data_IF_556383416616
#
_entry.id   IF_556383416616
#
_cell.length_a   1.000
_cell.length_b   1.000
_cell.length_c   1.000
_cell.angle_alpha   90.00
_cell.angle_beta   90.00
_cell.angle_gamma   90.00
#
_symmetry.space_group_name_H-M   'P 1'
#
loop_
_entity.id
_entity.type
_entity.pdbx_description
1 polymer ?
#
# COMPACT_ATOMS: atom_id res chain seq x y z
N UNK A 1 9.47 -1.58 -51.41
CA UNK A 1 8.29 -0.20 -50.50
C UNK A 1 7.73 -1.13 -49.09
N UNK A 2 7.21 -2.52 -48.84
CA UNK A 2 7.03 -3.26 -48.23
C UNK A 2 8.10 -3.24 -46.52
N UNK A 3 9.10 -3.65 -46.83
CA UNK A 3 10.44 -3.21 -46.04
C UNK A 3 10.08 -2.18 -44.45
N UNK A 4 9.92 -1.37 -45.46
CA UNK A 4 9.66 0.26 -44.54
C UNK A 4 8.66 0.46 -43.66
N UNK A 5 7.48 0.21 -44.21
CA UNK A 5 6.49 0.21 -43.37
C UNK A 5 6.40 -1.14 -42.24
N UNK A 6 6.92 -2.44 -42.80
CA UNK A 6 6.74 -3.16 -41.57
C UNK A 6 7.68 -2.56 -40.11
N UNK A 7 9.47 -1.69 -40.56
CA UNK A 7 10.05 -1.05 -39.41
C UNK A 7 9.42 0.06 -39.20
N UNK A 8 8.64 0.53 -39.45
CA UNK A 8 7.98 1.82 -38.41
C UNK A 8 6.73 1.03 -38.15
N UNK A 9 5.73 -0.04 -38.38
CA UNK A 9 4.84 -0.60 -37.02
C UNK A 9 5.89 -0.95 -35.90
N UNK A 10 6.81 -2.15 -36.29
CA UNK A 10 7.82 -2.32 -35.37
C UNK A 10 8.26 -1.78 -34.26
N UNK A 11 8.54 -0.37 -34.55
CA UNK A 11 9.19 0.77 -34.30
C UNK A 11 7.88 1.86 -33.03
N UNK A 12 6.87 1.93 -33.76
CA UNK A 12 5.75 2.16 -33.34
C UNK A 12 5.16 0.94 -31.92
N UNK A 13 5.08 -0.37 -31.86
CA UNK A 13 4.84 -1.49 -31.11
C UNK A 13 5.71 -1.33 -29.52
N UNK A 14 6.93 -0.77 -30.01
CA UNK A 14 8.06 -0.67 -29.39
C UNK A 14 8.25 0.31 -28.22
N UNK A 15 7.67 1.47 -28.30
CA UNK A 15 7.58 2.69 -28.12
C UNK A 15 6.25 2.86 -27.29
N UNK A 16 4.87 1.91 -27.56
CA UNK A 16 3.97 1.94 -27.17
C UNK A 16 4.33 0.98 -25.73
N UNK A 17 4.68 0.19 -26.09
CA UNK A 17 5.33 -1.07 -25.33
C UNK A 17 6.10 -0.10 -24.00
N UNK A 18 7.20 0.76 -24.07
CA UNK A 18 8.07 1.35 -23.42
C UNK A 18 7.16 2.54 -22.84
N UNK A 19 6.05 3.22 -23.42
CA UNK A 19 5.45 3.94 -22.58
C UNK A 19 4.40 3.64 -21.43
N UNK A 20 3.58 2.10 -22.04
CA UNK A 20 2.80 1.39 -21.09
C UNK A 20 3.57 1.24 -20.08
N UNK A 21 4.88 0.30 -19.73
CA UNK A 21 5.84 -0.09 -19.36
C UNK A 21 6.16 0.89 -17.83
N UNK A 22 6.27 2.12 -18.63
CA UNK A 22 6.65 3.14 -17.49
C UNK A 22 5.82 4.00 -16.94
N UNK A 23 4.18 3.81 -17.35
CA UNK A 23 3.54 4.27 -16.49
C UNK A 23 2.51 2.91 -15.47
N UNK A 24 3.28 1.54 -16.05
CA UNK A 24 2.85 0.55 -14.61
C UNK A 24 4.07 1.22 -13.67
N UNK A 25 5.57 0.92 -13.93
CA UNK A 25 6.16 1.34 -13.06
C UNK A 25 5.94 3.23 -12.14
N UNK A 26 5.41 3.81 -12.61
CA UNK A 26 5.75 4.79 -11.86
C UNK A 26 4.03 4.53 -10.74
N UNK A 27 3.21 4.29 -11.47
CA UNK A 27 1.92 3.47 -10.56
C UNK A 27 2.45 3.28 -9.79
N UNK A 28 2.92 1.65 -10.01
CA UNK A 28 3.81 0.65 -8.59
C UNK A 28 4.44 1.84 -7.97
N UNK A 29 5.59 2.42 -8.28
CA UNK A 29 6.14 3.16 -6.89
C UNK A 29 5.04 4.26 -6.47
N UNK A 30 4.15 5.20 -7.09
CA UNK A 30 3.72 5.69 -5.99
C UNK A 30 2.84 5.12 -4.98
N UNK A 31 2.00 3.74 -5.23
CA UNK A 31 1.69 2.18 -4.30
C UNK A 31 2.06 2.10 -3.29
N UNK A 32 3.84 2.13 -3.67
CA UNK A 32 4.69 1.30 -2.74
C UNK A 32 5.15 2.28 -1.60
N UNK A 33 4.99 3.22 -1.90
CA UNK A 33 5.16 4.88 -1.11
C UNK A 33 3.92 5.31 -0.17
N UNK A 34 2.68 4.98 -1.09
CA UNK A 34 1.31 5.02 0.17
C UNK A 34 1.51 4.08 0.86
N UNK A 35 2.08 2.73 0.72
CA UNK A 35 1.95 1.73 1.66
C UNK A 35 3.11 2.05 2.62
N UNK A 36 4.32 2.70 2.31
CA UNK A 36 5.40 2.72 3.17
C UNK A 36 4.83 3.83 4.31
N UNK A 37 4.18 5.02 3.80
CA UNK A 37 4.16 5.95 4.75
C UNK A 37 2.66 5.66 5.62
N UNK A 38 1.53 4.59 4.85
CA UNK A 38 0.99 4.00 5.85
C UNK A 38 1.41 3.33 7.40
N UNK A 39 1.99 2.56 6.88
CA UNK A 39 3.49 1.93 8.15
C UNK A 39 4.16 2.80 8.99
N UNK A 40 4.71 3.88 8.14
CA UNK A 40 5.47 5.20 8.77
C UNK A 40 4.31 5.82 10.01
N UNK A 41 3.10 6.06 9.57
CA UNK A 41 2.62 6.51 10.57
C UNK A 41 1.52 5.59 11.62
N UNK A 42 1.72 4.20 11.58
CA UNK A 42 0.52 3.43 12.28
C UNK A 42 1.57 3.21 13.46
N UNK A 43 0.72 3.64 14.62
CA UNK A 43 1.09 3.19 16.13
C UNK A 43 1.82 1.53 16.51
N UNK A 44 2.17 1.09 17.25
CA UNK A 44 3.57 -0.15 17.48
C UNK A 44 2.76 -0.82 18.69
N UNK A 45 3.34 -1.53 18.92
CA UNK A 45 2.70 -2.39 20.03
C UNK A 45 2.54 -1.92 21.74
N UNK A 46 1.23 -2.16 22.24
CA UNK A 46 0.82 -1.48 22.99
C UNK A 46 0.85 -0.11 23.41
N UNK A 47 0.87 0.25 21.89
CA UNK A 47 0.59 1.97 22.07
C UNK A 47 -0.90 2.20 21.99
N UNK A 48 -1.08 3.33 22.60
CA UNK A 48 -2.65 3.74 22.74
C UNK A 48 -3.36 4.00 21.16
N UNK A 49 -4.60 3.42 20.93
CA UNK A 49 -5.22 3.37 19.61
C UNK A 49 -6.55 4.05 19.88
N UNK A 50 -7.12 4.53 18.33
CA UNK A 50 -8.47 4.68 18.20
C UNK A 50 -9.02 3.29 17.77
N UNK A 51 -10.00 2.55 18.57
CA UNK A 51 -11.07 1.87 17.67
C UNK A 51 -11.69 2.51 16.47
N UNK A 52 -11.62 1.60 15.59
CA UNK A 52 -12.34 1.54 14.34
C UNK A 52 -12.15 2.95 13.58
N UNK A 53 -11.05 3.50 13.49
CA UNK A 53 -10.32 4.95 12.76
C UNK A 53 -9.80 4.03 11.63
N UNK A 54 -10.01 5.00 10.14
CA UNK A 54 -9.20 4.69 9.12
C UNK A 54 -8.15 5.82 9.10
N UNK A 55 -7.67 6.29 10.20
CA UNK A 55 -6.75 7.25 10.18
C UNK A 55 -5.42 6.55 10.55
N UNK A 56 -4.05 6.26 10.01
CA UNK A 56 -3.56 5.59 9.99
C UNK A 56 -2.53 6.44 11.40
N UNK A 57 -2.44 7.34 11.64
CA UNK A 57 -1.70 7.79 12.87
C UNK A 57 -2.59 7.28 14.23
N UNK A 58 -3.71 7.03 14.03
CA UNK A 58 -4.86 6.86 15.44
C UNK A 58 -4.72 5.18 15.19
N UNK A 59 -4.14 4.62 14.27
CA UNK A 59 -4.32 3.30 13.90
C UNK A 59 -2.75 2.36 14.17
N UNK A 60 -3.46 1.05 14.63
CA UNK A 60 -1.79 -0.10 14.76
C UNK A 60 -1.97 -0.31 13.34
N UNK A 61 -0.24 -0.94 13.59
CA UNK A 61 0.29 -1.17 12.41
C UNK A 61 -0.33 -2.83 11.95
N UNK A 62 -1.18 -2.74 11.21
CA UNK A 62 -1.54 -3.91 10.55
C UNK A 62 -0.86 -4.69 9.64
N UNK A 63 0.23 -4.30 9.16
CA UNK A 63 1.68 -4.84 8.39
C UNK A 63 2.58 -5.93 9.12
N UNK A 64 2.45 -5.16 10.51
CA UNK A 64 3.08 -6.06 11.82
C UNK A 64 2.08 -7.21 12.48
N UNK A 65 0.69 -6.99 11.66
CA UNK A 65 0.40 -7.96 12.42
C UNK A 65 -0.50 -7.62 13.92
N UNK A 66 -0.82 -6.17 14.13
CA UNK A 66 -0.92 -5.80 15.37
C UNK A 66 -2.66 -5.12 15.11
N UNK A 67 -3.42 -5.22 16.02
CA UNK A 67 -5.21 -4.72 16.15
C UNK A 67 -4.98 -4.12 17.56
N UNK A 68 -5.99 -2.77 16.98
CA UNK A 68 -6.86 -2.44 18.59
C UNK A 68 -7.58 -2.98 19.28
N UNK A 69 -7.45 -3.25 20.17
CA UNK A 69 -8.31 -4.10 21.30
C UNK A 69 -8.58 -3.07 22.58
N UNK A 70 -9.42 -3.04 23.02
CA UNK A 70 -10.55 -2.24 23.82
C UNK A 70 -10.73 -3.03 25.10
N UNK A 71 -10.77 -2.86 26.23
CA UNK A 71 -11.48 -3.10 27.40
C UNK A 71 -13.28 -3.37 26.52
N UNK A 72 -14.00 -3.78 27.83
CA UNK A 72 -15.18 -4.65 27.60
C UNK A 72 -16.21 -3.03 27.73
N UNK A 73 -15.65 -1.76 27.97
CA UNK A 73 -16.57 -0.44 28.15
C UNK A 73 -15.86 0.48 26.69
N UNK A 74 -14.89 -0.38 25.64
CA UNK A 74 -14.23 0.84 24.99
C UNK A 74 -13.68 1.30 25.20
N UNK A 75 -12.74 1.51 26.67
CA UNK A 75 -12.05 2.20 27.19
C UNK A 75 -10.27 1.20 26.98
N UNK A 76 -9.36 2.60 27.13
CA UNK A 76 -7.94 1.75 27.25
C UNK A 76 -7.53 0.82 26.28
N UNK A 77 -8.00 1.21 25.18
CA UNK A 77 -7.65 1.06 23.31
C UNK A 77 -6.05 0.63 23.42
N UNK A 78 -5.34 -0.44 23.05
CA UNK A 78 -3.94 -0.42 23.14
C UNK A 78 -3.68 -1.61 21.83
N UNK A 79 -2.38 -1.27 20.99
CA UNK A 79 -2.53 -2.30 20.00
C UNK A 79 -1.80 -3.41 20.06
N UNK A 80 -2.66 -4.82 20.16
CA UNK A 80 -2.23 -5.84 20.51
C UNK A 80 -2.25 -7.01 19.11
N UNK A 81 -0.93 -8.07 19.29
CA UNK A 81 -1.19 -8.85 18.51
C UNK A 81 -2.08 -9.25 17.91
N UNK A 82 -2.81 -9.41 16.60
CA UNK A 82 -3.93 -10.11 16.26
C UNK A 82 -3.80 -11.64 16.78
N UNK A 83 -4.78 -12.29 17.84
CA UNK A 83 -4.47 -13.62 17.36
C UNK A 83 -4.95 -14.12 16.75
N UNK A 84 -5.69 -13.70 16.09
CA UNK A 84 -6.27 -14.43 14.76
C UNK A 84 -6.41 -14.03 13.36
N UNK A 85 -5.90 -13.90 12.09
CA UNK A 85 -6.36 -13.54 10.81
C UNK A 85 -5.07 -12.95 9.82
N UNK A 86 -4.98 -13.23 8.90
CA UNK A 86 -3.87 -12.70 7.97
C UNK A 86 -4.52 -11.57 7.33
#
# INVERSE_FOLDING_TARGET
>A
MHKLTLLHTINLILTVHKLTMLHIYFKYDYIQSFRDYKEFACRGWNSHCAPWTNTPELGCCYSRGLSCKCNLWMHNCRCVTRLWGK
#
